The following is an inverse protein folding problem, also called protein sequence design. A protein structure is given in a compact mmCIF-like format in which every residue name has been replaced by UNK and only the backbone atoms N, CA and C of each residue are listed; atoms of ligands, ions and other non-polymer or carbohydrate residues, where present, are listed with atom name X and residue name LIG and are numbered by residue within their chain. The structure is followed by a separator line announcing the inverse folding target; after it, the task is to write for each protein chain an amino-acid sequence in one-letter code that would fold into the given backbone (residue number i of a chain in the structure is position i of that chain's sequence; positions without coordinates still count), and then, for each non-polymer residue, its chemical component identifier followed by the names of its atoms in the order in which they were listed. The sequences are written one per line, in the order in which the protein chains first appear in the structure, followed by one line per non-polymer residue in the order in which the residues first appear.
data_IF_036539726119
#
_entry.id   IF_036539726119
#
_cell.length_a   1.000
_cell.length_b   1.000
_cell.length_c   1.000
_cell.angle_alpha   90.00
_cell.angle_beta   90.00
_cell.angle_gamma   90.00
#
_symmetry.space_group_name_H-M   'P 1'
#
loop_
_entity.id
_entity.type
_entity.pdbx_description
1 polymer ?
#
# COMPACT_ATOMS: atom_id res chain seq x y z
N UNK A 1 -53.68 19.88 30.48
CA UNK A 1 -52.77 18.91 30.72
C UNK A 1 -52.40 18.42 29.24
N UNK A 2 -51.07 19.16 28.43
CA UNK A 2 -50.90 18.69 27.16
C UNK A 2 -49.82 17.23 26.96
N UNK A 3 -49.92 16.47 26.58
CA UNK A 3 -48.71 15.16 26.36
C UNK A 3 -48.30 15.72 25.03
N UNK A 4 -46.79 15.74 25.78
CA UNK A 4 -46.03 15.90 24.52
C UNK A 4 -45.23 14.63 24.08
N UNK A 5 -45.79 14.27 22.74
CA UNK A 5 -44.85 13.03 22.15
C UNK A 5 -44.21 12.89 21.86
N UNK A 6 -43.04 12.40 22.22
CA UNK A 6 -41.76 12.48 21.90
C UNK A 6 -41.43 11.16 20.88
N UNK A 7 -41.14 11.65 19.47
CA UNK A 7 -41.02 11.05 18.70
C UNK A 7 -39.44 10.46 18.12
N UNK A 8 -38.85 9.68 18.87
CA UNK A 8 -37.84 9.55 18.23
C UNK A 8 -37.42 8.57 16.87
N UNK A 9 -36.74 9.32 16.46
CA UNK A 9 -36.12 8.72 14.80
C UNK A 9 -35.03 8.16 15.32
N UNK A 10 -34.87 6.99 15.18
CA UNK A 10 -33.70 5.95 14.89
C UNK A 10 -33.29 6.30 13.66
N UNK A 11 -32.11 7.22 13.48
CA UNK A 11 -31.33 7.22 11.95
C UNK A 11 -30.28 5.74 12.18
N UNK A 12 -31.10 5.11 11.26
CA UNK A 12 -30.06 3.56 10.91
C UNK A 12 -29.43 4.45 10.17
N UNK A 13 -27.86 4.28 10.32
CA UNK A 13 -27.18 3.90 9.33
C UNK A 13 -27.08 3.50 8.44
N UNK A 14 -27.18 3.05 7.03
CA UNK A 14 -26.99 1.68 6.31
C UNK A 14 -25.61 1.23 6.71
N UNK A 15 -25.08 0.23 7.53
CA UNK A 15 -24.24 -0.61 7.66
C UNK A 15 -24.13 -1.11 6.16
N UNK A 16 -22.89 -0.58 5.61
CA UNK A 16 -22.36 -1.04 4.19
C UNK A 16 -21.78 -2.86 4.45
N UNK A 17 -22.71 -4.02 4.07
CA UNK A 17 -22.26 -5.04 4.61
C UNK A 17 -20.82 -5.40 3.67
N UNK A 18 -19.81 -5.34 3.91
CA UNK A 18 -18.67 -6.02 3.69
C UNK A 18 -18.99 -7.31 3.10
N UNK A 19 -18.59 -7.66 2.28
CA UNK A 19 -18.73 -8.99 1.65
C UNK A 19 -18.87 -10.14 2.67
N UNK A 20 -19.26 -10.99 2.36
CA UNK A 20 -18.66 -12.38 3.55
C UNK A 20 -17.81 -13.25 2.95
N UNK A 21 -16.63 -12.73 3.07
CA UNK A 21 -15.71 -13.60 3.04
C UNK A 21 -15.40 -14.84 2.90
N UNK A 22 -14.64 -15.54 2.08
CA UNK A 22 -14.63 -17.58 1.57
C UNK A 22 -13.70 -17.49 3.06
N UNK A 23 -12.80 -16.75 3.09
CA UNK A 23 -11.89 -17.43 4.39
C UNK A 23 -12.60 -16.89 5.61
N UNK A 24 -12.82 -17.33 6.78
CA UNK A 24 -13.05 -16.89 8.11
C UNK A 24 -11.29 -16.35 8.54
N UNK A 25 -11.67 -14.59 8.39
CA UNK A 25 -10.24 -14.24 9.19
C UNK A 25 -10.80 -13.53 10.75
N UNK A 26 -9.87 -13.57 11.95
CA UNK A 26 -10.34 -13.33 13.18
C UNK A 26 -10.58 -11.72 12.65
N UNK A 27 -11.23 -10.70 13.27
CA UNK A 27 -11.32 -9.87 13.35
C UNK A 27 -10.37 -8.95 14.27
N UNK A 28 -9.55 -7.91 13.64
CA UNK A 28 -8.93 -7.53 14.86
C UNK A 28 -9.26 -6.61 15.60
N UNK A 29 -8.66 -5.83 16.53
CA UNK A 29 -9.11 -5.06 17.61
C UNK A 29 -8.87 -3.56 17.15
N UNK A 30 -9.48 -3.08 16.24
CA UNK A 30 -9.68 -1.89 15.96
C UNK A 30 -8.22 -0.41 16.42
N UNK A 31 -7.99 0.08 16.10
CA UNK A 31 -6.72 0.89 16.65
C UNK A 31 -7.44 1.94 17.54
N UNK A 32 -8.53 2.34 16.66
CA UNK A 32 -8.97 3.53 17.48
C UNK A 32 -9.66 3.08 18.99
N UNK A 33 -9.52 1.52 19.46
CA UNK A 33 -10.01 1.36 20.64
C UNK A 33 -9.09 1.10 21.77
N UNK A 34 -7.84 0.89 20.91
CA UNK A 34 -6.46 0.61 21.56
C UNK A 34 -5.60 2.16 21.92
N UNK A 35 -5.14 2.17 23.59
CA UNK A 35 -4.77 3.73 23.87
C UNK A 35 -3.46 2.86 24.29
N UNK A 36 -2.16 3.13 24.04
CA UNK A 36 -0.71 2.88 24.51
C UNK A 36 -0.64 3.59 25.89
N UNK A 37 -0.40 3.36 27.00
CA UNK A 37 0.00 3.74 28.50
C UNK A 37 1.00 3.81 28.42
N UNK A 38 1.90 4.49 29.21
CA UNK A 38 3.05 4.78 29.90
C UNK A 38 3.97 3.93 29.03
N UNK A 39 4.69 4.03 28.07
CA UNK A 39 5.98 3.02 28.13
C UNK A 39 6.74 3.06 26.55
N UNK A 40 7.73 2.33 25.88
CA UNK A 40 8.48 2.61 25.52
C UNK A 40 7.88 2.97 24.13
N UNK A 41 6.65 2.42 23.56
CA UNK A 41 5.70 2.47 22.30
C UNK A 41 4.87 3.74 22.42
N UNK A 42 4.34 4.17 23.56
CA UNK A 42 4.05 5.74 23.40
C UNK A 42 5.16 6.52 23.09
N UNK A 43 6.30 6.49 23.84
CA UNK A 43 7.13 7.27 23.35
C UNK A 43 7.51 7.42 21.70
N UNK A 44 7.51 6.27 21.40
CA UNK A 44 7.95 5.93 19.67
C UNK A 44 6.74 6.91 19.10
N UNK A 45 5.31 6.55 19.29
CA UNK A 45 4.05 7.31 18.85
C UNK A 45 4.00 8.44 19.01
N UNK A 46 4.59 9.21 20.01
CA UNK A 46 4.84 10.74 20.17
C UNK A 46 5.98 11.29 19.61
N UNK A 47 6.80 10.64 19.25
CA UNK A 47 8.20 10.95 18.35
C UNK A 47 7.65 11.09 16.75
N UNK A 48 7.22 10.21 16.37
CA UNK A 48 6.79 9.92 15.05
C UNK A 48 5.40 10.89 15.27
N UNK A 49 4.79 11.26 15.97
CA UNK A 49 3.47 12.31 16.03
C UNK A 49 4.20 13.46 15.68
N UNK A 50 5.03 13.81 16.44
CA UNK A 50 6.11 15.23 16.34
C UNK A 50 6.55 15.43 14.48
N UNK A 51 7.33 13.82 14.21
CA UNK A 51 8.03 14.00 13.16
C UNK A 51 6.72 14.33 11.94
N UNK A 52 5.87 13.63 12.15
CA UNK A 52 4.86 13.85 11.22
C UNK A 52 4.23 15.35 10.73
N UNK A 53 4.31 16.27 12.19
CA UNK A 53 3.67 17.30 12.43
C UNK A 53 5.15 18.53 11.94
N UNK A 54 5.92 18.20 11.65
CA UNK A 54 6.96 18.58 10.89
C UNK A 54 7.31 18.57 9.21
N UNK A 55 6.57 17.59 8.86
CA UNK A 55 6.24 17.85 7.33
C UNK A 55 5.02 18.26 6.99
N UNK A 56 5.35 18.92 5.76
CA UNK A 56 4.54 20.49 5.04
C UNK A 56 3.77 19.09 4.14
N UNK A 57 2.65 18.88 3.74
CA UNK A 57 1.31 18.27 2.80
C UNK A 57 1.61 19.58 1.41
N UNK A 58 2.12 19.99 1.55
CA UNK A 58 1.83 21.40 -0.23
C UNK A 58 3.27 20.83 -0.23
N UNK A 59 4.27 20.51 0.25
CA UNK A 59 5.94 19.98 -0.14
C UNK A 59 5.52 18.74 -0.88
N UNK A 60 5.08 17.83 0.19
CA UNK A 60 4.58 16.53 -0.41
C UNK A 60 3.87 16.44 -1.59
N UNK A 61 2.90 17.24 -1.89
CA UNK A 61 1.72 17.19 -3.10
C UNK A 61 2.35 18.27 -3.94
N UNK A 62 3.47 18.39 -4.21
CA UNK A 62 4.30 19.57 -4.98
C UNK A 62 4.14 18.58 -6.53
N UNK A 63 4.97 17.52 -6.14
CA UNK A 63 5.07 16.27 -7.86
C UNK A 63 3.74 15.96 -8.15
N UNK A 64 3.21 15.56 -7.46
CA UNK A 64 2.06 15.55 -8.06
C UNK A 64 1.20 16.77 -8.43
N UNK A 65 0.83 17.70 -7.59
CA UNK A 65 0.38 18.80 -8.63
C UNK A 65 1.07 19.28 -10.07
N UNK A 66 2.11 19.41 -10.21
CA UNK A 66 2.98 19.64 -10.93
C UNK A 66 2.10 18.51 -12.42
N UNK A 67 2.48 17.39 -11.99
CA UNK A 67 1.60 16.40 -13.00
C UNK A 67 0.52 16.49 -13.35
N UNK A 68 -0.64 17.48 -12.90
CA UNK A 68 -1.53 18.14 -13.55
C UNK A 68 -1.89 19.11 -14.15
N UNK A 69 -0.82 19.88 -14.06
CA UNK A 69 -0.73 21.31 -14.88
C UNK A 69 -1.12 21.72 -13.44
N UNK A 70 -0.88 21.82 -12.56
CA UNK A 70 -2.03 22.61 -11.28
C UNK A 70 -0.23 22.72 -10.56
N UNK A 71 -0.32 24.35 -10.16
CA UNK A 71 0.61 25.18 -9.35
C UNK A 71 1.11 24.60 -8.42
N UNK A 72 1.89 23.98 -7.86
CA UNK A 72 2.30 23.87 -6.84
C UNK A 72 2.37 24.57 -5.50
N UNK A 73 1.67 24.39 -4.36
CA UNK A 73 1.58 25.35 -3.33
C UNK A 73 2.32 24.91 -2.52
N UNK A 74 3.72 23.96 -2.41
CA UNK A 74 4.68 24.09 -1.63
C UNK A 74 6.35 23.66 -2.80
N UNK A 75 7.13 23.77 -2.12
CA UNK A 75 8.36 23.49 -2.61
C UNK A 75 8.80 22.26 -2.40
N UNK A 76 8.87 21.47 -3.72
CA UNK A 76 8.90 19.73 -3.60
C UNK A 76 10.34 19.43 -2.55
N UNK A 77 10.11 18.71 -1.69
CA UNK A 77 11.04 18.11 -1.16
C UNK A 77 12.90 17.52 -1.82
N UNK A 78 13.58 17.52 -1.12
CA UNK A 78 14.81 17.12 -1.70
C UNK A 78 14.84 15.49 -1.57
N UNK A 79 16.03 14.90 -1.78
CA UNK A 79 16.72 13.37 -2.03
C UNK A 79 15.58 12.42 -3.02
N UNK A 80 14.88 11.46 -2.69
CA UNK A 80 14.06 10.73 -3.88
C UNK A 80 12.80 11.40 -3.75
N UNK A 81 11.86 12.44 -3.89
CA UNK A 81 11.38 13.19 -4.20
C UNK A 81 11.43 13.84 -5.40
N UNK A 82 12.79 14.25 -5.58
CA UNK A 82 13.05 14.74 -6.83
C UNK A 82 12.32 13.77 -8.32
N UNK A 83 12.30 12.57 -7.96
CA UNK A 83 12.29 11.13 -9.06
C UNK A 83 11.01 10.79 -8.76
N UNK A 84 10.14 11.38 -8.33
CA UNK A 84 8.48 10.73 -7.95
C UNK A 84 8.12 9.99 -6.65
N UNK A 85 8.85 9.66 -5.62
CA UNK A 85 8.53 8.93 -4.53
C UNK A 85 7.31 8.98 -4.15
N UNK A 86 7.07 8.18 -3.58
CA UNK A 86 5.42 7.52 -3.17
C UNK A 86 5.47 8.17 -1.91
N UNK A 87 6.17 9.15 -0.87
CA UNK A 87 6.03 9.21 0.64
C UNK A 87 4.86 9.87 0.63
N UNK A 88 4.10 10.81 -0.28
CA UNK A 88 2.49 11.33 0.27
C UNK A 88 1.55 10.30 0.38
N UNK A 89 1.86 8.83 -0.58
CA UNK A 89 0.98 7.94 -0.05
C UNK A 89 1.54 7.47 1.61
N UNK A 90 2.66 7.43 1.92
CA UNK A 90 2.54 6.46 3.12
C UNK A 90 2.62 7.43 3.82
N UNK A 91 2.77 8.88 3.88
CA UNK A 91 2.03 9.99 5.09
C UNK A 91 1.03 10.07 4.90
N UNK A 92 -0.14 10.28 4.47
CA UNK A 92 -1.47 9.42 4.04
C UNK A 92 -1.73 8.42 5.04
N UNK A 93 -1.11 6.90 4.58
CA UNK A 93 -1.62 6.14 5.20
C UNK A 93 -1.11 6.43 7.10
N UNK A 94 0.26 6.86 7.27
CA UNK A 94 0.53 7.50 8.94
C UNK A 94 -0.32 8.08 9.35
N UNK A 95 -1.17 9.14 8.45
CA UNK A 95 -1.79 10.09 9.16
C UNK A 95 -3.44 9.23 9.64
N UNK A 96 -3.69 7.82 8.63
CA UNK A 96 -5.28 7.47 9.10
C UNK A 96 -4.91 6.92 9.94
N UNK A 97 -3.58 6.01 10.61
CA UNK A 97 -3.87 5.07 11.74
C UNK A 97 -3.11 5.85 12.90
N UNK A 98 -2.18 6.69 12.61
CA UNK A 98 -1.55 7.99 13.77
C UNK A 98 -3.42 8.53 14.34
N UNK A 99 -3.95 9.15 13.76
CA UNK A 99 -5.63 9.64 14.10
C UNK A 99 -6.38 8.93 14.80
N UNK A 100 -6.55 7.87 13.64
CA UNK A 100 -7.12 6.70 14.61
C UNK A 100 -6.83 6.20 16.18
N UNK A 101 -5.65 6.28 15.91
CA UNK A 101 -4.85 5.79 17.29
C UNK A 101 -4.82 6.85 18.22
N UNK A 102 -4.80 7.76 18.10
CA UNK A 102 -4.35 9.18 19.27
C UNK A 102 -6.17 10.08 19.26
N UNK A 103 -6.55 10.05 18.53
CA UNK A 103 -7.53 11.10 18.29
C UNK A 103 -6.70 12.61 17.55
N UNK A 104 -5.90 12.80 17.46
CA UNK A 104 -5.17 14.40 16.93
C UNK A 104 -5.91 14.79 15.97
N UNK A 105 -6.09 15.90 16.21
CA UNK A 105 -7.46 16.50 15.19
C UNK A 105 -6.02 17.32 13.94
N UNK A 106 -4.93 17.39 14.35
CA UNK A 106 -4.28 18.15 13.45
C UNK A 106 -3.57 17.14 12.50
N UNK A 107 -3.24 16.10 12.87
CA UNK A 107 -2.97 14.95 11.98
C UNK A 107 -3.93 14.48 11.00
N UNK A 108 -5.73 14.52 11.50
CA UNK A 108 -6.81 14.18 10.86
C UNK A 108 -7.39 15.37 9.64
N UNK A 109 -6.57 16.64 10.19
CA UNK A 109 -6.71 17.59 9.09
C UNK A 109 -6.00 17.33 8.39
N UNK A 110 -4.87 16.90 8.12
CA UNK A 110 -3.80 16.89 7.03
C UNK A 110 -4.11 15.40 6.64
N UNK A 111 -4.32 14.25 6.80
CA UNK A 111 -5.02 13.16 5.75
C UNK A 111 -6.33 14.21 5.54
N UNK A 112 -7.29 14.91 5.60
CA UNK A 112 -8.82 15.57 5.51
C UNK A 112 -7.97 16.30 3.70
N UNK A 113 -6.98 16.84 4.42
CA UNK A 113 -6.75 18.41 2.98
C UNK A 113 -5.75 17.18 1.93
N UNK A 114 -5.06 16.33 2.45
CA UNK A 114 -4.21 15.65 1.17
C UNK A 114 -5.41 14.84 0.34
N UNK A 115 -6.25 14.28 0.82
CA UNK A 115 -7.85 13.64 0.48
C UNK A 115 -7.73 14.51 -0.47
N UNK A 116 -8.62 15.63 0.14
CA UNK A 116 -9.01 16.80 -0.73
C UNK A 116 -8.42 16.97 -2.10
N UNK A 117 -7.23 17.35 -2.10
CA UNK A 117 -6.23 17.85 -2.88
C UNK A 117 -5.90 16.69 -3.81
N UNK A 118 -6.00 15.29 -3.41
CA UNK A 118 -5.92 14.27 -5.02
C UNK A 118 -7.13 14.21 -5.64
N UNK A 119 -8.08 14.41 -4.47
CA UNK A 119 -9.75 14.54 -5.58
C UNK A 119 -9.70 16.14 -6.34
N UNK A 120 -9.65 17.08 -6.08
CA UNK A 120 -8.75 17.97 -7.18
C UNK A 120 -8.04 18.00 -8.33
N UNK A 121 -7.23 17.19 -8.01
CA UNK A 121 -6.04 16.25 -9.04
C UNK A 121 -6.78 15.48 -9.90
N UNK A 122 -7.34 14.59 -9.76
CA UNK A 122 -8.27 13.58 -10.27
C UNK A 122 -9.41 14.70 -11.14
N UNK A 123 -10.27 15.54 -10.72
CA UNK A 123 -11.10 16.20 -11.42
C UNK A 123 -10.13 17.43 -12.37
N UNK A 124 -8.91 17.66 -12.03
CA UNK A 124 -8.06 18.64 -13.22
C UNK A 124 -7.90 17.27 -14.08
N UNK A 125 -7.26 16.61 -14.08
CA UNK A 125 -6.67 15.33 -15.07
C UNK A 125 -7.85 14.74 -15.42
N UNK A 126 -9.16 14.37 -14.96
CA UNK A 126 -10.44 13.66 -15.91
C UNK A 126 -9.93 12.71 -16.27
N UNK A 127 -8.91 11.50 -15.86
CA UNK A 127 -8.85 10.27 -16.26
C UNK A 127 -8.85 9.61 -15.06
N UNK A 128 -9.08 10.05 -14.20
CA UNK A 128 -9.12 8.78 -12.52
C UNK A 128 -7.95 8.81 -12.09
N UNK A 129 -7.09 8.77 -12.79
CA UNK A 129 -5.36 8.31 -12.11
C UNK A 129 -4.72 9.61 -11.27
N UNK A 130 -3.85 8.77 -10.16
CA UNK A 130 -3.35 9.58 -9.68
C UNK A 130 -1.76 9.40 -9.48
N UNK A 131 -0.71 10.43 -9.83
CA UNK A 131 0.74 10.37 -10.27
C UNK A 131 1.67 11.01 -9.74
N UNK A 132 2.68 10.41 -9.37
CA UNK A 132 3.75 11.17 -8.38
C UNK A 132 4.22 12.60 -9.10
N UNK A 133 4.79 12.32 -10.33
CA UNK A 133 5.10 13.14 -10.95
C UNK A 133 4.60 13.24 -12.55
N UNK A 134 4.86 14.51 -13.23
CA UNK A 134 4.68 14.97 -14.53
C UNK A 134 5.22 13.48 -15.59
N UNK A 135 6.20 13.35 -15.24
CA UNK A 135 7.18 12.03 -15.86
C UNK A 135 6.11 10.80 -15.77
N UNK A 136 5.57 10.49 -14.49
CA UNK A 136 4.89 9.30 -14.27
C UNK A 136 3.67 9.59 -15.95
N UNK A 137 2.93 10.38 -15.34
CA UNK A 137 1.83 10.73 -15.92
C UNK A 137 1.67 10.72 -17.49
N UNK A 138 2.56 11.70 -18.22
CA UNK A 138 2.47 11.97 -19.50
C UNK A 138 3.63 11.26 -20.42
N UNK A 139 4.59 10.28 -19.68
CA UNK A 139 5.51 9.35 -19.97
C UNK A 139 5.38 7.93 -20.11
N UNK A 140 5.11 7.90 -18.81
CA UNK A 140 5.52 5.96 -18.48
C UNK A 140 4.36 5.79 -18.41
N UNK A 141 3.03 6.40 -17.84
CA UNK A 141 1.71 5.61 -17.65
C UNK A 141 1.05 6.38 -19.22
N UNK A 142 1.52 7.04 -19.99
CA UNK A 142 0.89 7.13 -21.50
C UNK A 142 1.44 6.06 -22.28
N UNK A 143 2.72 5.57 -22.27
CA UNK A 143 3.67 4.51 -23.19
C UNK A 143 2.49 3.32 -22.45
N UNK A 144 2.17 2.93 -21.04
CA UNK A 144 1.42 1.67 -20.63
C UNK A 144 0.37 1.59 -21.26
N UNK A 145 -0.29 2.75 -21.58
CA UNK A 145 -1.82 2.65 -22.00
C UNK A 145 -1.96 2.21 -23.65
N UNK A 146 -0.56 2.45 -24.08
CA UNK A 146 -0.61 1.97 -25.43
C UNK A 146 0.35 0.54 -26.04
N UNK A 147 0.29 -0.25 -24.61
CA UNK A 147 1.20 -1.70 -24.63
C UNK A 147 2.55 -1.46 -24.34
N UNK A 148 3.13 -0.65 -24.57
CA UNK A 148 4.54 -0.52 -24.20
C UNK A 148 5.33 -0.47 -22.90
N UNK A 149 5.53 -1.87 -22.70
CA UNK A 149 6.13 -2.06 -20.73
C UNK A 149 7.49 -1.60 -20.93
N UNK A 150 8.29 -0.66 -21.14
CA UNK A 150 9.52 -0.68 -20.92
C UNK A 150 9.29 -0.57 -19.28
N UNK A 151 10.58 -1.00 -19.39
CA UNK A 151 11.12 -1.02 -17.40
C UNK A 151 11.41 0.13 -17.35
N UNK A 152 11.34 0.93 -16.41
CA UNK A 152 12.10 1.99 -15.59
C UNK A 152 12.75 1.97 -14.24
N UNK A 153 14.04 2.69 -14.15
CA UNK A 153 14.59 2.77 -12.98
C UNK A 153 13.69 3.45 -11.62
N UNK A 154 12.57 4.07 -11.71
CA UNK A 154 12.42 4.95 -11.57
C UNK A 154 10.49 4.00 -11.36
N UNK A 155 10.25 3.20 -10.45
CA UNK A 155 9.57 2.20 -10.32
C UNK A 155 7.68 2.65 -9.56
N UNK A 156 7.08 2.82 -11.16
CA UNK A 156 5.95 3.46 -11.21
C UNK A 156 4.40 2.77 -10.03
N UNK A 157 4.65 1.60 -10.39
CA UNK A 157 3.80 0.63 -9.85
C UNK A 157 4.25 0.47 -8.04
N UNK A 158 5.34 0.90 -7.88
CA UNK A 158 5.62 1.10 -6.47
C UNK A 158 5.43 2.36 -5.87
N UNK A 159 5.24 3.14 -6.52
CA UNK A 159 5.31 4.34 -6.16
C UNK A 159 3.42 4.89 -6.33
N UNK A 160 2.50 4.04 -7.26
CA UNK A 160 1.31 4.30 -7.03
C UNK A 160 0.56 3.58 -6.39
N UNK A 161 1.32 2.36 -5.92
CA UNK A 161 1.10 1.44 -4.77
C UNK A 161 0.57 2.33 -3.05
N UNK A 162 1.76 3.18 -3.30
CA UNK A 162 1.81 4.19 -2.08
C UNK A 162 0.53 5.34 -2.15
N UNK A 163 0.41 5.38 -3.34
CA UNK A 163 -1.11 6.31 -2.95
C UNK A 163 -2.10 5.75 -2.88
N UNK A 164 -1.91 4.19 -3.65
CA UNK A 164 -3.19 3.08 -3.14
C UNK A 164 -3.79 3.09 -2.00
N UNK A 165 -2.15 2.43 -1.30
CA UNK A 165 -2.73 2.40 0.21
C UNK A 165 -3.00 3.07 1.02
N UNK A 166 -2.52 4.48 0.39
CA UNK A 166 -2.80 5.68 1.22
C UNK A 166 -3.85 6.12 1.31
N UNK A 167 -4.48 5.88 0.18
CA UNK A 167 -6.01 6.49 0.10
C UNK A 167 -6.95 5.78 0.52
N UNK A 168 -6.60 3.76 0.55
CA UNK A 168 -7.15 2.93 1.51
C UNK A 168 -7.53 2.96 2.63
N UNK A 169 -6.05 3.48 3.24
CA UNK A 169 -6.53 3.70 4.43
C UNK A 169 -6.84 4.85 5.29
N UNK A 170 -6.57 6.15 4.38
CA UNK A 170 -7.46 7.33 4.60
C UNK A 170 -9.63 6.77 4.83
N UNK A 171 -9.82 5.84 3.61
CA UNK A 171 -10.75 5.40 3.73
C UNK A 171 -11.78 4.25 5.18
N UNK A 172 -11.16 3.42 4.99
CA UNK A 172 -10.79 2.01 6.17
C UNK A 172 -10.69 2.27 7.12
N UNK A 173 -9.47 3.15 7.97
CA UNK A 173 -8.72 3.48 8.71
C UNK A 173 -9.26 4.66 9.68
N UNK A 174 -9.05 5.99 8.58
CA UNK A 174 -9.41 7.53 8.63
C UNK A 174 -10.84 7.84 8.88
N UNK A 175 -11.82 6.96 8.76
CA UNK A 175 -13.08 6.87 8.27
C UNK A 175 -13.26 8.14 7.22
N UNK A 176 -12.63 8.71 6.16
CA UNK A 176 -12.83 9.72 5.20
C UNK A 176 -13.52 9.05 4.09
N UNK A 177 -14.67 9.67 4.01
CA UNK A 177 -15.46 9.10 2.82
C UNK A 177 -15.36 9.59 1.49
N UNK A 178 -14.42 11.14 1.60
CA UNK A 178 -14.42 11.09 -0.11
C UNK A 178 -13.11 10.35 -0.60
N UNK A 179 -12.30 10.02 0.41
CA UNK A 179 -11.21 9.10 0.15
C UNK A 179 -11.60 7.79 -0.40
N UNK A 180 -12.55 7.42 -0.64
CA UNK A 180 -13.89 5.94 -1.22
C UNK A 180 -13.81 6.21 -2.47
N UNK A 181 -14.42 7.70 -2.89
CA UNK A 181 -14.46 7.68 -4.17
C UNK A 181 -13.17 8.07 -5.19
N UNK A 182 -12.06 8.86 -4.41
CA UNK A 182 -11.12 8.78 -4.78
C UNK A 182 -10.06 7.41 -5.13
N UNK A 183 -10.30 6.31 -4.17
CA UNK A 183 -9.90 5.52 -4.40
C UNK A 183 -10.56 4.32 -5.43
N UNK A 184 -11.67 4.76 -5.79
CA UNK A 184 -12.58 3.71 -6.65
C UNK A 184 -12.15 4.53 -7.96
N UNK A 185 -12.26 5.86 -8.08
CA UNK A 185 -11.53 5.69 -9.29
C UNK A 185 -10.09 5.98 -9.97
N UNK A 186 -9.14 5.73 -9.24
CA UNK A 186 -7.77 5.63 -9.25
C UNK A 186 -7.91 3.69 -9.61
N UNK A 187 -8.87 3.16 -8.87
CA UNK A 187 -8.63 1.80 -9.01
C UNK A 187 -8.89 1.09 -10.46
N UNK A 188 -10.13 2.17 -10.82
CA UNK A 188 -10.94 1.80 -12.07
C UNK A 188 -10.01 2.37 -13.55
N UNK A 189 -9.12 3.24 -12.86
CA UNK A 189 -8.50 4.04 -13.84
C UNK A 189 -7.11 2.74 -14.23
N UNK A 190 -6.93 1.82 -13.19
CA UNK A 190 -5.80 0.91 -12.80
C UNK A 190 -5.68 -0.35 -13.63
N UNK A 191 -7.45 -0.33 -13.60
CA UNK A 191 -8.30 -1.68 -14.26
C UNK A 191 -8.13 -1.45 -16.22
N UNK A 192 -8.41 0.17 -16.41
CA UNK A 192 -8.70 0.55 -17.85
C UNK A 192 -7.21 0.78 -18.21
N UNK A 193 -6.27 1.58 -17.34
CA UNK A 193 -4.77 1.11 -18.52
C UNK A 193 -4.00 -0.29 -18.49
N UNK A 194 -4.46 -1.14 -18.15
CA UNK A 194 -3.95 -2.39 -17.71
C UNK A 194 -4.70 -3.43 -18.58
N UNK A 195 -6.30 -2.89 -18.85
CA UNK A 195 -6.98 -3.73 -19.89
C UNK A 195 -6.74 -4.52 -20.96
N UNK A 196 -5.52 -4.17 -21.86
CA UNK A 196 -5.18 -4.47 -23.22
C UNK A 196 -3.65 -5.49 -22.84
N UNK A 197 -3.65 -5.24 -21.60
CA UNK A 197 -2.22 -6.00 -21.78
C UNK A 197 -2.03 -7.48 -21.71
N UNK A 198 -1.22 -8.01 -22.67
CA UNK A 198 -0.87 -9.24 -23.02
C UNK A 198 -0.83 -10.30 -21.77
N UNK A 199 -0.63 -11.62 -21.17
CA UNK A 199 0.48 -12.15 -20.38
C UNK A 199 1.20 -11.86 -20.31
N UNK A 200 2.43 -11.96 -21.60
CA UNK A 200 3.86 -11.35 -21.69
C UNK A 200 3.98 -10.13 -21.04
N UNK A 201 3.37 -8.87 -21.45
CA UNK A 201 3.05 -7.92 -21.31
C UNK A 201 2.66 -7.49 -19.35
N UNK A 202 2.48 -8.40 -19.07
CA UNK A 202 1.78 -8.54 -17.25
C UNK A 202 3.64 -8.82 -17.12
N UNK A 203 3.77 -9.99 -17.05
CA UNK A 203 4.88 -10.74 -16.48
C UNK A 203 6.28 -9.76 -16.72
N UNK A 204 6.59 -8.98 -17.79
CA UNK A 204 7.52 -8.14 -18.24
C UNK A 204 7.28 -6.80 -17.42
N UNK A 205 5.93 -6.44 -16.86
CA UNK A 205 5.45 -5.14 -15.94
C UNK A 205 5.30 -4.93 -14.42
N UNK A 206 5.61 -6.92 -14.22
CA UNK A 206 5.91 -7.26 -12.78
C UNK A 206 6.69 -7.94 -12.54
N UNK A 207 7.67 -7.55 -13.24
CA UNK A 207 9.33 -8.04 -13.05
C UNK A 207 10.18 -7.58 -12.05
N UNK A 208 9.70 -6.06 -12.36
CA UNK A 208 10.43 -5.10 -11.41
C UNK A 208 9.51 -5.06 -9.77
N UNK A 209 10.01 -4.14 -9.28
CA UNK A 209 9.26 -3.88 -7.88
C UNK A 209 7.81 -2.51 -8.08
N UNK A 210 6.97 -3.73 -7.77
CA UNK A 210 5.78 -2.87 -8.19
C UNK A 210 4.74 -2.93 -6.38
N UNK A 211 5.87 -2.78 -5.58
CA UNK A 211 4.95 -2.87 -4.21
C UNK A 211 4.28 -4.12 -4.10
N UNK A 212 2.71 -3.52 -3.45
CA UNK A 212 1.52 -4.63 -2.97
C UNK A 212 0.17 -4.14 -3.91
N UNK A 213 0.19 -3.55 -4.46
CA UNK A 213 -0.87 -3.14 -5.26
C UNK A 213 -2.17 -4.31 -5.62
N UNK A 214 -2.07 -5.75 -4.86
CA UNK A 214 -2.88 -6.70 -5.46
C UNK A 214 -3.41 -6.73 -3.64
N UNK A 215 -3.15 -6.45 -2.58
CA UNK A 215 -3.49 -6.01 -1.07
C UNK A 215 -4.29 -5.24 -1.62
N UNK A 216 -4.01 -4.21 -2.11
CA UNK A 216 -5.06 -2.76 -2.07
C UNK A 216 -6.52 -3.40 -2.82
N UNK A 217 -6.54 -3.79 -4.08
CA UNK A 217 -7.31 -4.32 -4.87
C UNK A 217 -8.33 -5.08 -4.18
N UNK A 218 -7.64 -6.62 -3.83
CA UNK A 218 -8.34 -7.39 -2.78
C UNK A 218 -9.21 -6.67 -1.51
N UNK A 219 -8.30 -5.64 -0.90
CA UNK A 219 -9.33 -5.19 -0.19
C UNK A 219 -10.45 -4.04 -0.58
N UNK A 220 -10.35 -3.53 -1.55
CA UNK A 220 -11.26 -2.90 -2.74
C UNK A 220 -12.26 -4.16 -2.61
N UNK A 221 -12.38 -5.20 -3.32
CA UNK A 221 -13.21 -6.27 -3.57
C UNK A 221 -13.95 -6.86 -2.25
N UNK A 222 -13.48 -6.62 -1.55
CA UNK A 222 -14.17 -6.96 0.23
C UNK A 222 -15.29 -6.07 0.73
N UNK A 223 -14.31 -4.79 0.28
CA UNK A 223 -15.18 -3.50 0.59
C UNK A 223 -16.30 -3.12 0.06
N UNK A 224 -16.31 -3.33 -1.22
CA UNK A 224 -17.32 -2.97 -2.26
C UNK A 224 -18.16 -3.96 -2.71
N UNK A 225 -17.58 -5.61 -2.84
CA UNK A 225 -18.09 -7.19 -3.50
C UNK A 225 -17.97 -6.74 -5.23
N UNK A 226 -17.05 -5.86 -5.76
CA UNK A 226 -16.85 -5.53 -7.00
C UNK A 226 -15.93 -6.54 -7.68
N UNK A 227 -16.39 -7.85 -8.19
CA UNK A 227 -15.47 -8.95 -8.62
C UNK A 227 -14.36 -7.97 -9.43
N UNK A 228 -14.62 -7.05 -10.26
CA UNK A 228 -12.95 -6.96 -11.05
C UNK A 228 -11.93 -6.28 -10.53
N UNK A 229 -11.84 -5.91 -9.09
CA UNK A 229 -11.17 -5.84 -8.52
C UNK A 229 -10.23 -7.11 -7.74
N UNK A 230 -10.75 -8.08 -7.57
CA UNK A 230 -10.21 -9.37 -7.59
C UNK A 230 -9.74 -10.05 -8.50
N UNK A 231 -10.25 -9.73 -9.46
CA UNK A 231 -9.18 -10.02 -10.92
C UNK A 231 -7.88 -9.30 -11.27
N UNK A 232 -8.26 -7.70 -10.96
CA UNK A 232 -6.96 -7.29 -10.94
C UNK A 232 -5.54 -7.26 -10.02
N UNK A 233 -5.94 -8.18 -8.65
CA UNK A 233 -5.53 -8.35 -7.44
C UNK A 233 -4.60 -9.32 -7.83
N UNK A 234 -5.05 -10.84 -8.44
CA UNK A 234 -4.39 -11.57 -9.19
C UNK A 234 -3.91 -11.65 -10.33
N UNK A 235 -3.91 -10.32 -11.32
CA UNK A 235 -3.00 -10.02 -12.42
C UNK A 235 -1.86 -9.24 -11.85
N UNK A 236 -2.02 -8.77 -10.86
CA UNK A 236 -0.54 -8.19 -10.30
C UNK A 236 0.64 -8.99 -9.29
N UNK A 237 0.71 -9.99 -10.00
CA UNK A 237 1.29 -11.53 -9.77
C UNK A 237 2.88 -11.44 -10.59
N UNK A 238 3.79 -11.85 -9.18
CA UNK A 238 5.17 -12.70 -9.57
C UNK A 238 5.02 -13.92 -9.68
N UNK A 239 4.54 -14.47 -10.78
CA UNK A 239 4.29 -15.92 -10.95
C UNK A 239 5.34 -16.62 -10.50
N UNK A 240 6.73 -16.43 -11.39
CA UNK A 240 8.20 -17.36 -11.33
C UNK A 240 7.95 -17.52 -9.47
N UNK A 241 8.20 -16.97 -8.64
CA UNK A 241 8.31 -16.34 -7.34
C UNK A 241 7.05 -16.95 -6.88
N UNK A 242 5.80 -16.97 -6.79
CA UNK A 242 4.54 -17.90 -6.71
C UNK A 242 5.05 -19.27 -6.87
N UNK A 243 5.04 -19.41 -8.05
CA UNK A 243 5.41 -21.04 -8.63
C UNK A 243 6.26 -21.86 -7.58
N UNK A 244 6.90 -20.93 -7.33
CA UNK A 244 8.25 -21.84 -6.98
C UNK A 244 7.95 -22.12 -5.13
N UNK A 245 6.94 -21.00 -4.51
CA UNK A 245 7.36 -21.28 -2.97
C UNK A 245 6.01 -22.16 -3.05
N UNK A 246 4.93 -22.48 -3.86
CA UNK A 246 3.84 -22.72 -3.77
C UNK A 246 4.52 -24.61 -3.57
N UNK A 247 5.41 -25.00 -4.38
CA UNK A 247 6.55 -26.40 -4.51
C UNK A 247 7.35 -26.22 -3.04
N UNK A 248 7.50 -25.26 -2.53
CA UNK A 248 8.59 -25.28 -1.23
C UNK A 248 9.55 -25.17 -1.80
N UNK A 249 10.09 -24.75 -3.23
CA UNK A 249 11.17 -24.18 -2.93
C UNK A 249 11.64 -23.14 -2.55
N UNK A 250 12.31 -23.01 -1.74
CA UNK A 250 12.87 -21.42 -1.18
C UNK A 250 14.40 -21.17 -1.48
N UNK A 251 14.97 -21.89 -2.39
CA UNK A 251 16.31 -21.76 -3.34
C UNK A 251 16.03 -20.21 -4.02
N UNK A 252 15.01 -20.06 -4.55
CA UNK A 252 14.53 -18.70 -5.36
C UNK A 252 14.56 -17.35 -4.51
N UNK A 253 14.61 -17.29 -3.11
CA UNK A 253 14.52 -15.92 -2.47
C UNK A 253 16.60 -15.51 -2.86
N UNK A 254 17.29 -16.42 -2.56
CA UNK A 254 18.64 -15.86 -2.86
C UNK A 254 19.00 -14.77 -3.58
N UNK A 255 19.53 -14.08 -3.27
CA UNK A 255 19.88 -12.43 -4.14
C UNK A 255 18.82 -11.76 -4.49
N UNK A 256 17.95 -11.88 -4.36
CA UNK A 256 16.43 -11.14 -4.07
C UNK A 256 16.71 -10.20 -3.96
N UNK A 257 15.81 -8.84 -3.68
CA UNK A 257 15.62 -7.74 -3.03
C UNK A 257 14.52 -8.16 -2.15
N UNK A 258 14.61 -8.01 -1.29
CA UNK A 258 13.80 -8.81 0.18
C UNK A 258 12.35 -7.48 0.04
N UNK A 259 12.75 -6.38 -0.10
CA UNK A 259 11.38 -5.44 0.20
C UNK A 259 10.77 -5.48 -0.98
N UNK A 260 11.69 -6.03 -2.18
CA UNK A 260 10.57 -5.54 -3.49
C UNK A 260 9.80 -7.22 -3.32
N UNK A 261 9.92 -8.23 -2.78
CA UNK A 261 9.26 -9.63 -2.68
C UNK A 261 8.35 -9.50 -1.24
N UNK A 262 8.75 -9.31 -0.07
CA UNK A 262 7.82 -9.13 1.14
C UNK A 262 6.51 -8.74 0.98
N UNK A 263 6.31 -7.69 0.65
CA UNK A 263 4.77 -6.89 0.18
C UNK A 263 3.74 -7.70 -0.53
N UNK A 264 4.29 -7.95 -1.99
CA UNK A 264 3.51 -8.72 -2.37
C UNK A 264 3.07 -10.40 -1.89
N UNK A 265 3.82 -10.84 -1.13
CA UNK A 265 3.15 -11.66 -0.37
C UNK A 265 2.22 -11.55 1.15
N UNK A 266 2.00 -9.89 1.36
CA UNK A 266 1.05 -9.65 2.02
C UNK A 266 -0.33 -9.67 1.44
N UNK A 267 -0.31 -9.39 0.00
CA UNK A 267 -1.27 -9.10 -0.80
C UNK A 267 -1.39 -10.39 -1.30
N UNK A 268 -0.84 -11.27 -1.47
CA UNK A 268 -1.04 -12.76 -1.56
C UNK A 268 -1.89 -13.69 -0.53
N UNK A 269 -1.42 -13.54 0.65
CA UNK A 269 -2.49 -13.21 1.78
C UNK A 269 -3.70 -13.11 1.77
N UNK A 270 -4.01 -11.78 1.32
CA UNK A 270 -5.38 -10.57 1.52
C UNK A 270 -5.80 -10.94 0.14
N UNK A 271 -5.35 -11.82 -0.75
CA UNK A 271 -5.62 -12.23 -2.58
C UNK A 271 -6.77 -14.19 -1.71
N UNK A 272 -5.76 -14.99 -1.07
CA UNK A 272 -6.39 -16.22 -0.18
C UNK A 272 -7.80 -15.51 0.27
N UNK A 273 -7.78 -14.70 1.46
CA UNK A 273 -8.77 -14.82 2.25
C UNK A 273 -9.79 -13.87 1.57
N UNK A 274 -9.86 -13.44 0.42
CA UNK A 274 -10.90 -12.66 -0.50
C UNK A 274 -11.24 -13.93 -1.32
N UNK A 275 -10.37 -14.77 -1.96
CA UNK A 275 -10.99 -15.57 -2.80
C UNK A 275 -11.23 -16.97 -2.98
N UNK A 276 -10.79 -17.29 -1.56
CA UNK A 276 -10.65 -18.68 -0.92
C UNK A 276 -9.51 -19.76 -2.03
N UNK A 277 -8.94 -19.32 -2.98
CA UNK A 277 -8.02 -19.77 -3.61
C UNK A 277 -6.69 -20.78 -2.78
N UNK A 278 -6.23 -22.01 -2.50
CA UNK A 278 -5.65 -22.00 -1.84
C UNK A 278 -4.18 -21.94 -1.97
N UNK A 279 -3.66 -21.61 -3.27
CA UNK A 279 -2.54 -21.66 -4.13
C UNK A 279 -1.30 -20.18 -3.09
N UNK A 280 -2.49 -19.23 -3.28
CA UNK A 280 -1.86 -17.93 -2.53
C UNK A 280 -1.50 -17.81 -1.07
N UNK A 281 -1.88 -18.97 -0.30
CA UNK A 281 -2.13 -19.05 1.03
C UNK A 281 -0.69 -20.13 0.95
N UNK A 282 -0.80 -20.98 0.35
CA UNK A 282 0.30 -21.68 0.75
C UNK A 282 1.66 -21.09 -0.19
N UNK A 283 1.88 -19.90 -1.38
CA UNK A 283 2.92 -19.14 -1.56
C UNK A 283 3.16 -18.64 -0.19
N UNK A 284 2.18 -17.59 0.27
CA UNK A 284 2.85 -17.13 1.42
C UNK A 284 2.96 -17.75 2.77
N UNK A 285 2.70 -19.08 3.38
CA UNK A 285 2.87 -19.47 4.35
C UNK A 285 4.39 -20.06 3.63
N UNK A 286 4.64 -20.41 2.75
CA UNK A 286 5.84 -21.17 2.66
C UNK A 286 7.21 -20.30 2.59
N UNK A 287 6.86 -18.83 1.79
CA UNK A 287 7.80 -17.46 2.05
C UNK A 287 7.77 -17.13 3.43
N UNK A 288 6.69 -16.93 4.13
CA UNK A 288 6.84 -16.88 5.60
C UNK A 288 8.32 -17.54 6.23
N UNK A 289 7.64 -19.03 6.14
CA UNK A 289 8.52 -19.70 7.03
C UNK A 289 9.90 -20.16 6.13
N UNK A 290 10.29 -19.68 4.92
CA UNK A 290 11.96 -19.44 4.05
C UNK A 290 12.03 -18.22 5.23
N UNK A 291 11.32 -17.23 4.75
CA UNK A 291 12.39 -16.09 5.29
C UNK A 291 12.17 -15.99 7.19
N UNK A 292 11.38 -16.47 7.94
CA UNK A 292 11.72 -16.70 9.46
C UNK A 292 12.84 -18.07 9.72
N UNK A 293 13.08 -18.93 8.85
CA UNK A 293 13.45 -19.93 9.08
C UNK A 293 14.91 -19.46 8.52
N UNK A 294 15.20 -19.29 7.60
CA UNK A 294 16.34 -19.23 7.19
C UNK A 294 17.10 -17.58 6.53
N UNK A 295 16.08 -16.67 6.81
CA UNK A 295 16.77 -15.25 6.55
C UNK A 295 17.12 -14.29 7.32
N UNK A 296 16.50 -14.79 8.66
CA UNK A 296 15.75 -13.57 9.37
C UNK A 296 17.36 -13.47 10.49
N UNK A 297 17.52 -12.23 10.96
CA UNK A 297 18.68 -12.24 11.89
C UNK A 297 17.94 -12.37 13.55
N UNK A 298 19.02 -12.48 14.39
CA UNK A 298 17.82 -12.47 16.17
C UNK A 298 16.85 -11.62 16.43
N UNK A 299 17.53 -10.36 15.86
CA UNK A 299 16.37 -8.84 16.28
C UNK A 299 15.56 -9.16 14.95
N UNK A 300 15.05 -9.92 14.64
CA UNK A 300 13.83 -10.14 13.62
C UNK A 300 14.10 -9.23 12.33
N UNK A 301 15.04 -8.52 12.17
CA UNK A 301 15.29 -8.12 10.60
C UNK A 301 15.99 -8.79 10.02
N UNK A 302 15.69 -8.81 8.79
CA UNK A 302 16.62 -9.72 7.14
C UNK A 302 17.01 -8.85 6.43
N UNK A 303 17.76 -9.32 5.16
CA UNK A 303 18.68 -8.75 4.56
C UNK A 303 19.51 -8.32 4.73
N UNK A 304 21.03 -7.87 3.91
CA UNK A 304 21.95 -7.88 3.89
C UNK A 304 21.77 -6.46 2.23
N UNK A 305 22.50 -5.27 2.23
CA UNK A 305 22.37 -4.40 1.18
C UNK A 305 20.92 -4.59 0.29
N UNK A 306 19.72 -4.94 1.00
CA UNK A 306 18.55 -4.97 0.97
C UNK A 306 18.38 -6.15 0.11
N UNK A 307 18.91 -7.28 -0.50
CA UNK A 307 19.05 -8.71 -0.98
C UNK A 307 18.56 -9.88 -0.18
N UNK A 308 18.26 -10.60 0.18
CA UNK A 308 18.47 -11.91 1.03
C UNK A 308 19.47 -12.31 0.70
N UNK A 309 19.98 -13.46 1.88
CA UNK A 309 21.04 -13.80 1.71
C UNK A 309 21.29 -15.55 1.29
N UNK A 310 22.57 -15.92 -0.04
CA UNK A 310 22.72 -16.84 0.57
C UNK A 310 23.47 -17.95 1.41
N UNK A 311 22.63 -18.88 1.96
CA UNK A 311 23.08 -19.00 2.98
C UNK A 311 24.61 -19.90 3.09
N UNK A 312 25.37 -19.85 1.86
CA UNK A 312 26.97 -20.09 1.86
C UNK A 312 27.64 -18.93 2.39
N UNK A 313 27.16 -17.62 2.17
CA UNK A 313 27.78 -16.68 1.93
C UNK A 313 27.39 -15.50 3.55
N UNK A 314 26.87 -16.23 4.28
CA UNK A 314 26.42 -15.86 5.62
C UNK A 314 27.28 -15.00 6.54
N UNK A 315 28.96 -15.88 6.46
CA UNK A 315 29.69 -15.56 7.28
C UNK A 315 30.71 -14.10 6.58
N UNK A 316 30.18 -14.20 5.20
CA UNK A 316 31.41 -12.80 4.39
C UNK A 316 30.64 -11.92 4.63
N UNK A 317 28.60 -12.07 4.74
CA UNK A 317 28.15 -10.78 4.69
C UNK A 317 27.88 -10.03 6.37
N UNK A 318 28.29 -10.97 7.47
CA UNK A 318 27.87 -10.69 8.54
C UNK A 318 28.59 -9.28 8.82
N UNK A 319 29.76 -9.01 8.35
CA UNK A 319 30.64 -8.03 8.93
C UNK A 319 29.97 -6.65 7.68
N UNK A 320 29.22 -6.76 6.81
CA UNK A 320 28.73 -5.32 5.93
C UNK A 320 27.85 -4.59 6.80
N UNK A 321 28.49 -2.73 6.85
CA UNK A 321 27.38 -1.93 7.12
C UNK A 321 26.09 -1.19 7.10
N UNK A 322 25.69 -1.98 6.07
CA UNK A 322 24.77 -2.36 5.14
C UNK A 322 23.67 -3.24 5.78
N UNK A 323 23.29 -3.42 7.04
CA UNK A 323 22.30 -4.71 7.46
C UNK A 323 20.88 -4.25 7.04
N UNK A 324 19.96 -5.15 7.93
CA UNK A 324 18.92 -5.41 7.42
C UNK A 324 17.98 -4.26 7.75
N UNK A 325 16.80 -4.00 6.62
CA UNK A 325 16.17 -2.90 5.71
C UNK A 325 15.19 -2.76 6.96
N UNK A 326 14.76 -1.65 7.55
CA UNK A 326 13.52 -1.36 8.29
C UNK A 326 12.26 -1.80 7.56
N UNK A 327 12.16 -1.72 6.37
CA UNK A 327 10.87 -1.87 5.81
C UNK A 327 10.50 -3.55 5.51
N UNK A 328 11.34 -4.64 5.59
CA UNK A 328 11.58 -5.61 5.95
C UNK A 328 10.84 -6.13 6.55
N UNK A 329 11.11 -5.91 7.81
CA UNK A 329 10.67 -5.83 9.09
C UNK A 329 9.04 -5.33 9.37
N UNK A 330 9.02 -4.41 8.82
CA UNK A 330 7.56 -3.59 8.61
C UNK A 330 6.51 -4.27 7.73
N UNK A 331 6.81 -5.25 6.24
CA UNK A 331 6.41 -5.92 5.99
C UNK A 331 5.76 -7.05 6.25
N UNK A 332 6.90 -7.98 7.22
CA UNK A 332 6.83 -9.20 7.77
C UNK A 332 6.13 -8.71 8.81
N UNK A 333 6.08 -7.82 9.69
CA UNK A 333 4.78 -7.95 10.73
C UNK A 333 3.44 -7.58 9.99
N UNK A 334 3.29 -7.32 8.79
CA UNK A 334 1.84 -7.20 8.32
C UNK A 334 1.40 -8.58 7.55
N UNK A 335 2.72 -9.74 7.48
CA UNK A 335 1.91 -10.69 7.05
C UNK A 335 1.83 -11.48 7.94
#
# INVERSE_FOLDING_TARGET
MLKRVFLLCFLVAPVLSAADLPVKVSNPIPIADVRLLDSPFLDAQKRDLEYMLSLDPDRLLSGMRAGAGMEPKGKLYGGWEKNGSGIVGHYLSACAWMAAATGDARIKQRMDYIVGEMAEYQKQRGDGGLYASAWEANDWYARLGRGDVRLSNVLPWYVGHKTLAGVRDAWLVGGNGQAKDVLIRYADWCHAITSKLTEKQWADMTSKEIGAPNEVFADLHAATGNPKYLELAKKFIKEPMVAALEKNDRTILSGKHANTEIPMFVGYQRTYETSGEPRWNRAASNFWDAVIGGQTFAFGGNSIWEAFINPAEYDKKLTDVCGPETCNTYNLLKL
#
